data_IF_753831773711
#
_entry.id   IF_753831773711
#
_cell.length_a   1.000
_cell.length_b   1.000
_cell.length_c   1.000
_cell.angle_alpha   90.00
_cell.angle_beta   90.00
_cell.angle_gamma   90.00
#
_symmetry.space_group_name_H-M   'P 1'
#
loop_
_entity.id
_entity.type
_entity.pdbx_description
1 polymer ?
#
# COMPACT_ATOMS: atom_id res chain seq x y z
N UNK A 1 28.02 -0.14 -7.69
CA UNK A 1 27.78 -0.60 -9.40
C UNK A 1 26.23 -0.17 -9.39
N UNK A 2 25.38 0.57 -8.68
CA UNK A 2 24.07 1.14 -9.08
C UNK A 2 23.59 1.88 -10.19
N UNK A 3 25.03 2.95 -10.45
CA UNK A 3 24.46 3.52 -11.63
C UNK A 3 23.88 3.91 -12.82
N UNK A 4 24.57 3.06 -13.48
CA UNK A 4 25.15 3.25 -14.91
C UNK A 4 22.98 2.13 -15.41
N UNK A 5 22.66 1.34 -14.63
CA UNK A 5 21.84 0.47 -15.21
C UNK A 5 20.48 1.73 -14.69
N UNK A 6 20.51 2.95 -13.57
CA UNK A 6 19.46 3.76 -13.34
C UNK A 6 19.60 4.50 -14.68
N UNK A 7 20.55 5.01 -14.82
CA UNK A 7 21.20 5.90 -16.08
C UNK A 7 20.42 5.12 -17.46
N UNK A 8 20.55 4.25 -17.71
CA UNK A 8 20.15 3.32 -18.69
C UNK A 8 18.46 3.24 -18.98
N UNK A 9 17.55 3.04 -17.24
CA UNK A 9 16.31 3.20 -17.29
C UNK A 9 16.03 5.12 -17.87
N UNK A 10 16.77 6.15 -17.37
CA UNK A 10 16.65 7.36 -17.84
C UNK A 10 16.54 7.38 -18.93
N UNK A 11 17.59 6.78 -19.96
CA UNK A 11 17.84 6.92 -21.65
C UNK A 11 16.74 6.33 -22.45
N UNK A 12 16.11 5.31 -22.08
CA UNK A 12 14.76 4.66 -22.38
C UNK A 12 13.83 5.54 -22.09
N UNK A 13 13.87 6.45 -21.47
CA UNK A 13 12.80 7.42 -21.03
C UNK A 13 11.31 6.98 -20.38
N UNK A 14 11.59 5.85 -19.57
CA UNK A 14 10.89 5.50 -18.71
C UNK A 14 10.14 7.02 -17.48
N UNK A 15 9.18 6.81 -16.85
CA UNK A 15 8.55 7.78 -16.21
C UNK A 15 9.25 7.94 -14.86
N UNK A 16 9.39 8.75 -14.17
CA UNK A 16 10.14 9.04 -12.67
C UNK A 16 9.93 8.70 -11.83
N UNK A 17 8.98 7.91 -11.98
CA UNK A 17 7.86 7.47 -10.64
C UNK A 17 8.43 5.54 -10.84
N UNK A 18 8.87 5.47 -11.81
CA UNK A 18 9.57 4.02 -11.64
C UNK A 18 11.04 4.13 -11.60
N UNK A 19 11.73 5.44 -12.10
CA UNK A 19 13.10 5.12 -11.75
C UNK A 19 13.26 5.50 -10.09
N UNK A 20 12.19 6.37 -9.70
CA UNK A 20 12.51 6.78 -8.48
C UNK A 20 12.33 4.62 -7.63
N UNK A 21 11.32 3.81 -7.79
CA UNK A 21 10.81 2.68 -7.43
C UNK A 21 12.41 2.28 -7.79
N UNK A 22 13.15 1.69 -8.94
CA UNK A 22 14.06 1.29 -8.91
C UNK A 22 15.68 1.65 -8.10
N UNK A 23 15.40 2.85 -7.92
CA UNK A 23 16.42 3.77 -6.68
C UNK A 23 16.17 3.22 -5.35
N UNK A 24 14.83 2.84 -4.67
CA UNK A 24 14.60 2.41 -3.49
C UNK A 24 14.46 1.11 -3.53
N UNK A 25 14.10 0.10 -4.34
CA UNK A 25 14.04 -1.41 -4.30
C UNK A 25 15.36 -2.05 -5.48
N UNK A 26 16.05 -1.51 -5.99
CA UNK A 26 17.26 -1.39 -6.91
C UNK A 26 16.59 -2.40 -8.34
N UNK A 27 17.24 -2.11 -9.20
CA UNK A 27 17.39 -1.68 -11.20
C UNK A 27 16.42 -3.39 -11.17
N UNK A 28 16.56 -4.68 -10.56
CA UNK A 28 15.91 -5.62 -11.38
C UNK A 28 14.89 -5.71 -10.48
N UNK A 29 13.99 -5.66 -9.61
CA UNK A 29 13.08 -5.66 -8.73
C UNK A 29 12.06 -4.57 -9.51
N UNK A 30 12.42 -3.62 -10.17
CA UNK A 30 11.63 -2.34 -10.69
C UNK A 30 11.34 -3.00 -11.98
N UNK A 31 12.20 -3.65 -12.84
CA UNK A 31 12.17 -4.12 -13.75
C UNK A 31 11.11 -5.75 -13.77
N UNK A 32 10.73 -6.19 -13.12
CA UNK A 32 10.24 -7.13 -12.65
C UNK A 32 8.84 -6.48 -12.58
N UNK A 33 8.70 -5.21 -11.19
CA UNK A 33 7.49 -4.98 -11.70
C UNK A 33 6.55 -4.33 -12.62
N UNK A 34 7.91 -3.39 -13.49
CA UNK A 34 7.57 -3.11 -14.85
C UNK A 34 7.12 -3.96 -16.10
N UNK A 35 7.66 -5.33 -15.96
CA UNK A 35 7.36 -6.36 -16.85
C UNK A 35 5.73 -6.37 -16.15
N UNK A 36 5.23 -6.84 -14.78
CA UNK A 36 3.81 -7.32 -14.61
C UNK A 36 2.74 -5.96 -14.62
N UNK A 37 3.47 -4.72 -14.68
CA UNK A 37 2.40 -3.69 -14.74
C UNK A 37 2.19 -3.76 -16.83
N UNK A 38 3.20 -4.05 -17.39
CA UNK A 38 2.98 -4.18 -18.69
C UNK A 38 2.23 -5.04 -19.39
N UNK A 39 2.38 -6.45 -18.49
CA UNK A 39 1.16 -7.45 -19.31
C UNK A 39 0.07 -7.42 -18.80
N UNK A 40 -0.18 -6.62 -17.43
CA UNK A 40 -1.49 -6.85 -17.23
C UNK A 40 -2.37 -5.65 -18.07
N UNK A 41 -1.54 -4.34 -18.33
CA UNK A 41 -2.20 -3.58 -19.11
C UNK A 41 -2.52 -4.01 -20.44
N UNK A 42 -1.57 -4.90 -21.07
CA UNK A 42 -1.72 -5.75 -22.56
C UNK A 42 -3.31 -6.83 -22.02
N UNK A 43 -3.37 -7.38 -21.48
CA UNK A 43 -4.39 -8.08 -20.51
C UNK A 43 -5.86 -6.93 -20.60
N UNK A 44 -5.70 -6.18 -20.46
CA UNK A 44 -6.91 -4.91 -20.30
C UNK A 44 -6.98 -4.53 -20.98
N UNK A 45 -6.02 -3.71 -22.63
CA UNK A 45 -6.40 -3.35 -23.36
C UNK A 45 -6.05 -2.11 -23.26
N UNK A 46 -5.90 -1.57 -21.75
CA UNK A 46 -5.55 -0.11 -21.63
C UNK A 46 -4.33 0.18 -20.84
N UNK A 47 -3.30 1.48 -21.46
CA UNK A 47 -2.38 1.74 -20.65
C UNK A 47 -2.52 2.27 -19.66
N UNK A 48 -3.91 3.32 -19.06
CA UNK A 48 -4.06 3.84 -18.21
C UNK A 48 -3.57 3.16 -16.91
N UNK A 49 -2.78 3.62 -16.24
CA UNK A 49 -2.16 2.90 -14.80
C UNK A 49 -3.40 3.34 -13.41
N UNK A 50 -4.28 2.96 -12.59
CA UNK A 50 -4.79 3.48 -11.60
C UNK A 50 -4.18 3.13 -10.33
N UNK A 51 -3.57 4.13 -9.50
CA UNK A 51 -2.93 3.76 -8.86
C UNK A 51 -3.62 4.54 -7.41
N UNK A 52 -3.86 3.63 -6.40
CA UNK A 52 -4.80 3.51 -5.23
C UNK A 52 -3.92 4.27 -4.11
N UNK A 53 -4.11 5.39 -3.96
CA UNK A 53 -4.22 6.24 -2.69
C UNK A 53 -3.54 5.45 -1.96
N UNK A 54 -2.23 5.61 -1.13
CA UNK A 54 -1.80 4.84 0.11
C UNK A 54 -2.69 4.52 1.69
N UNK A 55 -3.73 6.17 1.60
CA UNK A 55 -4.65 6.02 2.51
C UNK A 55 -5.68 4.54 2.73
N UNK A 56 -5.83 4.14 1.04
CA UNK A 56 -6.71 2.99 0.65
C UNK A 56 -5.96 2.04 1.54
N UNK A 57 -4.35 1.54 1.61
CA UNK A 57 -4.27 0.31 2.43
C UNK A 57 -3.57 0.78 3.62
N UNK A 58 -3.75 1.88 4.07
CA UNK A 58 -3.49 2.17 5.37
C UNK A 58 -5.25 1.82 6.51
N UNK A 59 -6.01 2.52 5.69
CA UNK A 59 -7.37 2.47 5.90
C UNK A 59 -7.50 0.61 6.00
N UNK A 60 -7.20 -0.05 4.96
CA UNK A 60 -7.50 -1.43 5.07
C UNK A 60 -6.54 -2.14 6.44
N UNK A 61 -5.62 -2.00 6.53
CA UNK A 61 -4.66 -2.22 7.95
C UNK A 61 -5.31 -2.00 8.97
N UNK A 62 -5.51 -1.01 9.23
CA UNK A 62 -6.48 -0.28 10.27
C UNK A 62 -7.56 -1.85 10.50
N UNK A 63 -8.94 -0.97 9.80
CA UNK A 63 -9.62 -1.98 9.64
C UNK A 63 -9.11 -3.25 9.85
N UNK A 64 -8.55 -4.28 9.52
CA UNK A 64 -8.13 -5.74 9.57
C UNK A 64 -7.73 -5.87 11.13
N UNK A 65 -6.53 -4.75 11.56
CA UNK A 65 -5.93 -4.62 12.94
C UNK A 65 -7.37 -4.27 13.97
N UNK A 66 -8.68 -3.73 13.78
CA UNK A 66 -9.58 -3.72 14.17
C UNK A 66 -10.21 -5.03 14.94
N UNK A 67 -10.55 -5.53 13.33
CA UNK A 67 -11.34 -6.69 13.28
C UNK A 67 -10.46 -8.03 13.99
N UNK A 68 -9.57 -7.93 14.22
CA UNK A 68 -8.65 -9.27 14.24
C UNK A 68 -8.30 -9.14 15.78
N UNK A 69 -8.32 -8.09 16.52
CA UNK A 69 -8.17 -7.56 18.09
C UNK A 69 -10.16 -8.49 18.76
N UNK A 70 -11.03 -7.63 17.55
CA UNK A 70 -12.56 -8.12 18.36
C UNK A 70 -12.79 -9.56 18.48
N UNK A 71 -12.11 -10.18 17.50
CA UNK A 71 -11.75 -11.95 17.00
C UNK A 71 -11.20 -12.29 18.16
N UNK A 72 -10.14 -11.80 18.61
CA UNK A 72 -9.32 -12.47 19.77
C UNK A 72 -10.59 -11.63 21.31
N UNK A 73 -11.13 -10.85 21.19
CA UNK A 73 -12.52 -11.00 22.23
C UNK A 73 -11.87 -9.58 23.11
N UNK A 74 -11.48 -8.64 22.71
CA UNK A 74 -10.93 -7.39 23.37
C UNK A 74 -11.70 -6.31 23.20
N UNK A 75 -12.29 -5.66 24.23
CA UNK A 75 -13.32 -4.77 24.20
C UNK A 75 -13.01 -3.77 23.50
N UNK A 76 -14.40 -3.03 23.19
CA UNK A 76 -13.83 -2.11 22.15
C UNK A 76 -13.20 -0.67 22.75
N UNK A 77 -13.16 -0.13 23.91
CA UNK A 77 -12.44 0.92 24.19
C UNK A 77 -10.33 0.62 24.38
N UNK A 78 -10.16 -0.97 25.01
CA UNK A 78 -9.20 -1.59 24.45
C UNK A 78 -9.18 -1.29 23.36
N UNK A 79 -9.82 -2.18 22.16
CA UNK A 79 -9.19 -1.83 20.34
C UNK A 79 -8.80 -0.18 20.10
N UNK A 80 -9.74 0.42 20.94
CA UNK A 80 -9.44 1.61 20.73
C UNK A 80 -8.73 2.47 21.47
N UNK A 81 -8.05 2.18 22.18
CA UNK A 81 -6.81 2.58 22.49
C UNK A 81 -5.29 1.70 21.65
N UNK A 82 -5.60 0.50 21.46
CA UNK A 82 -3.99 0.00 21.53
C UNK A 82 -4.13 0.43 19.31
N UNK A 83 -5.71 1.21 18.76
CA UNK A 83 -5.10 1.99 17.70
C UNK A 83 -4.42 3.18 17.69
N UNK A 84 -4.95 3.70 18.67
CA UNK A 84 -4.33 5.14 19.24
C UNK A 84 -2.87 4.90 19.22
N UNK A 85 -2.03 4.08 20.17
CA UNK A 85 -1.09 3.31 20.26
C UNK A 85 0.02 3.04 19.42
N UNK A 86 -0.71 2.12 19.02
CA UNK A 86 0.58 1.29 17.91
C UNK A 86 0.02 1.46 16.52
N UNK A 87 -0.66 1.82 16.20
CA UNK A 87 -1.07 2.42 14.69
C UNK A 87 -0.52 3.98 14.57
N UNK A 88 -0.52 4.80 16.05
CA UNK A 88 -0.88 6.11 15.85
C UNK A 88 -1.87 6.81 15.49
N UNK A 89 -2.79 6.11 15.03
CA UNK A 89 -4.01 6.51 14.37
C UNK A 89 -5.16 6.98 15.41
N UNK A 90 -5.77 8.05 15.07
CA UNK A 90 -6.51 8.88 15.79
C UNK A 90 -8.15 8.91 15.46
N UNK A 91 -8.95 7.49 15.54
CA UNK A 91 -10.14 7.59 15.08
C UNK A 91 -10.93 7.41 16.80
N UNK A 92 -12.52 7.53 16.58
CA UNK A 92 -12.97 7.98 17.57
C UNK A 92 -13.80 6.47 18.07
N UNK A 93 -13.74 5.91 19.71
CA UNK A 93 -14.33 4.82 19.95
C UNK A 93 -15.55 4.30 19.11
N UNK A 94 -16.33 5.81 18.84
CA UNK A 94 -17.71 5.01 17.55
C UNK A 94 -17.23 4.61 16.65
N UNK A 95 -16.38 5.10 15.87
CA UNK A 95 -15.35 4.24 14.78
C UNK A 95 -15.23 2.94 14.86
N UNK A 96 -14.49 2.56 15.89
CA UNK A 96 -14.36 1.54 16.08
C UNK A 96 -15.43 0.24 16.48
N UNK A 97 -16.43 0.87 17.26
CA UNK A 97 -17.86 -0.33 17.10
C UNK A 97 -18.34 0.02 15.90
N UNK A 98 -18.33 1.07 14.93
CA UNK A 98 -18.73 0.79 13.41
C UNK A 98 -18.45 -0.06 12.77
N UNK A 99 -17.08 -0.27 13.26
CA UNK A 99 -16.13 -1.06 11.71
C UNK A 99 -15.99 -2.40 12.68
N UNK A 100 -16.37 -2.77 13.85
CA UNK A 100 -16.88 -4.07 14.56
C UNK A 100 -18.28 -4.41 13.75
N UNK A 101 -19.34 -3.69 13.71
CA UNK A 101 -20.46 -3.59 13.12
C UNK A 101 -20.55 -4.32 12.14
N UNK A 102 -19.77 -3.98 10.79
CA UNK A 102 -19.99 -3.75 9.76
C UNK A 102 -19.36 -5.03 9.08
N UNK A 103 -19.34 -6.03 9.69
CA UNK A 103 -19.14 -7.78 9.25
C UNK A 103 -20.05 -7.98 8.54
#
# INVERSE_FOLDING_TARGET
MSDAHLEELCEIGLPRWLIDIAAEIGVDAALSVWRLISAAARERGDNRLHVPAWSTYLRYQRNRFIRSLDEQGYPPDEIHRQVQTVLCERISLAHVKRIIARR
#
